data_IF_843369140670
#
_entry.id   IF_843369140670
#
_cell.length_a   1.000
_cell.length_b   1.000
_cell.length_c   1.000
_cell.angle_alpha   90.00
_cell.angle_beta   90.00
_cell.angle_gamma   90.00
#
_symmetry.space_group_name_H-M   'P 1'
#
loop_
_entity.id
_entity.type
_entity.pdbx_description
1 polymer ?
#
# COMPACT_ATOMS: atom_id res chain seq x y z
N UNK A 1 -16.37 12.85 17.39
CA UNK A 1 -16.42 13.74 16.75
C UNK A 1 -15.09 13.73 15.39
N UNK A 2 -15.64 13.78 14.01
CA UNK A 2 -14.30 14.02 13.14
C UNK A 2 -14.13 15.19 13.20
N UNK A 3 -12.55 15.40 13.37
CA UNK A 3 -12.05 16.44 13.18
C UNK A 3 -11.26 16.56 11.82
N UNK A 4 -11.73 17.33 10.64
CA UNK A 4 -11.36 17.31 9.31
C UNK A 4 -10.11 18.28 9.69
N UNK A 5 -9.65 19.46 10.27
CA UNK A 5 -8.79 19.74 10.26
C UNK A 5 -7.18 19.39 10.57
N UNK A 6 -7.52 18.41 11.82
CA UNK A 6 -6.55 17.27 12.08
C UNK A 6 -6.22 16.37 11.11
N UNK A 7 -7.18 15.81 10.38
CA UNK A 7 -6.87 14.96 9.71
C UNK A 7 -6.46 15.77 7.90
N UNK A 8 -6.31 17.00 7.69
CA UNK A 8 -5.71 17.61 6.26
C UNK A 8 -4.27 17.56 7.02
N UNK A 9 -4.26 18.16 7.91
CA UNK A 9 -2.23 18.51 8.56
C UNK A 9 -1.56 16.91 8.23
N UNK A 10 -1.71 16.08 8.34
CA UNK A 10 -1.46 14.65 7.89
C UNK A 10 -1.34 13.99 6.45
N UNK A 11 -1.50 15.41 5.70
CA UNK A 11 -1.71 15.04 3.81
C UNK A 11 -0.78 16.52 3.37
N UNK A 12 0.78 16.91 3.58
CA UNK A 12 0.92 17.89 3.79
C UNK A 12 1.01 18.65 2.12
N UNK A 13 0.68 17.86 1.07
CA UNK A 13 0.73 18.48 -0.12
C UNK A 13 -0.70 19.38 -0.27
N UNK A 14 -2.02 19.53 0.82
CA UNK A 14 -3.04 20.31 0.72
C UNK A 14 -2.72 21.30 1.23
N UNK A 15 -1.71 21.98 1.58
CA UNK A 15 -0.66 22.90 2.24
C UNK A 15 -0.30 24.14 0.80
N UNK A 16 -0.02 22.97 -0.25
CA UNK A 16 0.71 23.43 -1.69
C UNK A 16 -0.82 24.55 -2.20
N UNK A 17 0.07 25.37 -3.06
CA UNK A 17 -0.29 26.41 -3.74
C UNK A 17 0.14 26.14 -5.75
N UNK A 18 -1.57 26.23 -6.36
CA UNK A 18 -0.91 26.40 -7.46
C UNK A 18 -1.70 27.08 -8.22
N UNK A 19 -0.53 27.77 -9.45
CA UNK A 19 -1.10 29.16 -9.83
C UNK A 19 -1.21 30.20 -8.86
N UNK A 20 -0.62 30.26 -7.58
CA UNK A 20 -0.98 31.05 -6.03
C UNK A 20 -2.38 30.63 -6.09
N UNK A 21 -2.94 29.75 -5.95
CA UNK A 21 -4.22 29.50 -5.32
C UNK A 21 -4.08 27.98 -4.50
N UNK A 22 -5.13 28.03 -3.41
CA UNK A 22 -4.77 26.65 -2.83
C UNK A 22 -5.49 25.83 -3.38
N UNK A 23 -4.81 24.21 -2.97
CA UNK A 23 -4.77 23.43 -3.91
C UNK A 23 -6.29 22.67 -3.41
N UNK A 24 -6.95 22.62 -4.08
CA UNK A 24 -8.50 21.95 -3.85
C UNK A 24 -8.38 20.58 -5.10
N UNK A 25 -7.84 19.78 -4.40
CA UNK A 25 -8.17 18.41 -5.36
C UNK A 25 -9.19 17.56 -5.01
N UNK A 26 -9.80 17.50 -6.22
CA UNK A 26 -11.31 16.65 -6.73
C UNK A 26 -10.55 15.30 -7.29
N UNK A 27 -9.52 14.92 -7.79
CA UNK A 27 -9.70 13.93 -8.50
C UNK A 27 -8.84 12.46 -7.87
N UNK A 28 -9.35 12.44 -6.80
CA UNK A 28 -9.72 11.44 -5.99
C UNK A 28 -9.97 9.81 -6.26
N UNK A 29 -10.56 9.65 -7.33
CA UNK A 29 -10.73 8.83 -8.16
C UNK A 29 -10.00 8.68 -9.16
N UNK A 30 -9.10 8.95 -9.24
CA UNK A 30 -8.14 8.65 -10.38
C UNK A 30 -6.80 8.30 -9.20
N UNK A 31 -6.63 8.88 -8.43
CA UNK A 31 -5.84 8.81 -7.45
C UNK A 31 -5.48 9.40 -6.19
N UNK A 32 -5.28 9.15 -4.65
CA UNK A 32 -5.50 9.70 -3.45
C UNK A 32 -4.03 10.41 -2.87
N UNK A 33 -4.15 11.74 -2.59
CA UNK A 33 -3.14 11.96 -1.82
C UNK A 33 -2.41 10.91 -0.88
N UNK A 34 -1.39 11.14 -0.30
CA UNK A 34 -1.00 10.37 0.32
C UNK A 34 -0.80 10.93 1.91
N UNK A 35 -1.37 10.38 3.18
CA UNK A 35 -0.49 11.02 3.97
C UNK A 35 0.60 10.56 4.84
N UNK A 36 1.05 11.27 5.74
CA UNK A 36 2.53 11.24 6.11
C UNK A 36 3.29 10.39 6.25
N UNK A 37 2.14 9.72 7.34
CA UNK A 37 2.93 8.21 7.81
C UNK A 37 2.96 7.23 7.07
N UNK A 38 2.32 7.04 5.76
CA UNK A 38 2.81 6.19 4.56
C UNK A 38 3.94 6.46 4.14
N UNK A 39 4.11 7.72 3.58
CA UNK A 39 5.36 8.16 3.06
C UNK A 39 6.62 7.73 3.93
N UNK A 40 6.61 8.15 5.41
CA UNK A 40 7.47 7.91 6.24
C UNK A 40 7.57 6.22 6.06
N UNK A 41 6.87 5.08 6.03
CA UNK A 41 6.73 4.10 6.09
C UNK A 41 7.61 3.51 5.49
N UNK A 42 7.67 4.17 4.01
CA UNK A 42 8.43 3.31 2.89
C UNK A 42 9.74 4.20 2.95
N UNK A 43 9.85 5.05 3.25
CA UNK A 43 11.14 5.58 3.55
C UNK A 43 12.60 5.17 4.98
N UNK A 44 10.99 4.77 5.41
CA UNK A 44 11.92 3.93 6.68
C UNK A 44 12.22 2.60 6.20
N UNK A 45 11.08 1.58 5.24
CA UNK A 45 11.68 0.43 5.24
C UNK A 45 12.54 0.42 3.98
N UNK A 46 13.17 1.72 3.56
CA UNK A 46 14.20 1.37 2.07
C UNK A 46 15.69 2.04 3.14
N UNK A 47 15.47 2.69 4.14
CA UNK A 47 16.67 3.04 4.75
C UNK A 47 17.30 1.94 6.23
N UNK A 48 15.50 1.29 6.54
CA UNK A 48 16.38 0.69 7.95
C UNK A 48 16.31 -1.14 7.71
N UNK A 49 15.83 -1.45 6.58
CA UNK A 49 14.99 -3.19 6.48
C UNK A 49 15.17 -3.30 5.27
N UNK A 50 15.75 -2.95 4.12
CA UNK A 50 16.17 -3.20 2.95
C UNK A 50 16.63 -4.34 2.54
N UNK A 51 15.87 -5.51 1.87
CA UNK A 51 16.57 -6.43 1.58
C UNK A 51 15.45 -7.58 1.01
N UNK A 52 15.64 -8.31 0.28
CA UNK A 52 15.42 -9.19 -0.71
C UNK A 52 14.32 -10.55 0.52
N UNK A 53 13.28 -10.08 0.23
CA UNK A 53 11.87 -10.84 1.23
C UNK A 53 12.33 -12.66 0.86
N UNK A 54 12.41 -13.39 2.04
CA UNK A 54 11.72 -15.00 2.18
C UNK A 54 13.62 -15.29 1.23
N UNK A 55 14.44 -14.69 0.75
CA UNK A 55 15.70 -15.15 0.21
C UNK A 55 16.63 -14.84 1.43
N UNK A 56 17.47 -14.67 2.51
CA UNK A 56 18.38 -14.74 3.31
C UNK A 56 17.91 -14.97 4.47
N UNK A 57 18.92 -15.40 5.04
CA UNK A 57 19.07 -16.11 6.26
C UNK A 57 19.48 -14.65 7.54
N UNK A 58 19.82 -14.10 7.04
CA UNK A 58 20.52 -12.69 7.61
C UNK A 58 19.55 -11.95 7.98
N UNK A 59 19.63 -10.81 8.99
CA UNK A 59 18.80 -10.20 9.80
C UNK A 59 18.07 -9.33 9.11
N UNK A 60 18.66 -8.56 8.25
CA UNK A 60 17.80 -7.58 7.40
C UNK A 60 16.65 -8.13 6.33
N UNK A 61 17.08 -9.85 5.80
CA UNK A 61 16.16 -10.38 5.40
C UNK A 61 15.16 -11.17 5.74
N UNK A 62 15.34 -11.47 6.98
CA UNK A 62 14.23 -11.82 7.73
C UNK A 62 12.95 -10.45 8.37
N UNK A 63 13.90 -9.41 8.60
CA UNK A 63 12.91 -8.09 8.79
C UNK A 63 11.98 -7.83 8.11
N UNK A 64 12.34 -7.72 6.87
CA UNK A 64 11.89 -7.63 5.94
C UNK A 64 10.82 -8.44 5.27
N UNK A 65 10.80 -9.48 5.19
CA UNK A 65 10.16 -10.59 5.29
C UNK A 65 8.81 -10.68 6.57
N UNK A 66 9.09 -10.60 7.41
CA UNK A 66 8.43 -10.13 8.43
C UNK A 66 7.22 -8.88 8.53
N UNK A 67 7.84 -7.14 8.08
CA UNK A 67 7.58 -6.47 7.84
C UNK A 67 6.37 -6.79 6.64
N UNK A 68 6.77 -7.53 5.58
CA UNK A 68 5.72 -8.18 4.33
C UNK A 68 5.05 -8.48 4.85
N UNK A 69 5.19 -9.67 5.88
CA UNK A 69 3.69 -10.30 6.07
C UNK A 69 2.85 -10.05 7.12
N UNK A 70 3.33 -9.13 7.75
CA UNK A 70 2.43 -8.07 9.07
C UNK A 70 1.65 -7.19 7.82
N UNK A 71 1.91 -6.40 6.94
CA UNK A 71 1.37 -5.77 5.75
C UNK A 71 0.10 -7.14 5.54
N UNK A 72 0.70 -8.11 5.08
CA UNK A 72 -0.41 -8.89 4.30
C UNK A 72 -1.28 -9.36 5.24
N UNK A 73 -1.26 -9.48 6.79
CA UNK A 73 -2.35 -9.67 7.99
C UNK A 73 -3.10 -8.11 8.38
N UNK A 74 -2.61 -7.53 8.23
CA UNK A 74 -3.50 -6.12 7.82
C UNK A 74 -4.58 -5.85 7.09
N UNK A 75 -4.15 -6.49 5.84
CA UNK A 75 -5.00 -6.22 4.59
C UNK A 75 -6.13 -7.84 4.83
N UNK A 76 -5.58 -8.90 4.95
CA UNK A 76 -6.51 -9.80 5.57
C UNK A 76 -7.61 -9.45 6.73
N UNK A 77 -7.18 -8.30 7.75
CA UNK A 77 -7.95 -8.20 8.84
C UNK A 77 -8.97 -7.03 8.08
N UNK A 78 -8.51 -5.95 7.38
CA UNK A 78 -9.26 -5.10 6.73
C UNK A 78 -10.05 -5.39 6.15
N UNK A 79 -9.74 -6.47 4.80
CA UNK A 79 -10.57 -7.31 4.41
C UNK A 79 -11.46 -8.06 5.11
N UNK A 80 -11.89 -8.75 6.07
CA UNK A 80 -12.05 -9.87 7.31
C UNK A 80 -11.77 -11.46 6.08
N UNK A 81 -10.88 -11.46 5.87
CA UNK A 81 -10.67 -12.73 4.95
C UNK A 81 -10.06 -14.02 6.34
N UNK A 82 -10.48 -14.78 5.58
CA UNK A 82 -10.00 -16.08 6.62
C UNK A 82 -8.88 -16.62 7.10
N UNK A 83 -7.87 -16.38 6.64
CA UNK A 83 -6.56 -16.44 6.14
C UNK A 83 -5.74 -15.54 5.34
N UNK A 84 -4.66 -15.18 6.13
CA UNK A 84 -4.02 -14.57 4.92
C UNK A 84 -3.24 -15.27 4.05
N UNK A 85 -3.28 -16.09 3.99
CA UNK A 85 -3.12 -17.01 2.43
C UNK A 85 -3.71 -16.22 1.36
N UNK A 86 -5.20 -16.04 1.50
CA UNK A 86 -6.49 -16.09 0.52
C UNK A 86 -5.60 -14.30 0.22
N UNK A 87 -4.85 -13.38 0.58
CA UNK A 87 -4.20 -12.50 0.33
C UNK A 87 -2.91 -11.97 -0.88
N UNK A 88 -3.15 -12.04 -1.87
CA UNK A 88 -2.12 -12.24 -3.15
C UNK A 88 -1.98 -10.66 -3.20
N UNK A 89 -0.70 -10.16 -2.94
CA UNK A 89 -0.45 -8.82 -3.57
C UNK A 89 0.09 -8.51 -4.85
N UNK A 90 -0.81 -7.88 -5.41
CA UNK A 90 -0.33 -7.74 -7.00
C UNK A 90 -0.25 -5.93 -7.05
N UNK A 91 0.62 -5.90 -7.81
CA UNK A 91 0.87 -4.14 -8.86
C UNK A 91 -0.58 -3.38 -9.04
N UNK A 92 -1.75 -3.65 -8.68
CA UNK A 92 -2.99 -3.38 -8.76
C UNK A 92 -3.84 -4.33 -9.63
N UNK A 93 -5.48 -3.67 -9.34
CA UNK A 93 -6.86 -4.07 -9.95
C UNK A 93 -6.56 -4.82 -11.32
N UNK A 94 -6.02 -4.54 -11.63
CA UNK A 94 -6.07 -4.87 -13.37
C UNK A 94 -4.98 -6.13 -13.20
N UNK A 95 -4.04 -6.23 -13.23
CA UNK A 95 -2.98 -7.09 -13.02
C UNK A 95 -3.60 -8.53 -11.79
N UNK A 96 -4.49 -8.13 -10.91
CA UNK A 96 -5.43 -9.33 -10.18
C UNK A 96 -6.24 -10.01 -10.65
N UNK A 97 -6.96 -9.02 -11.47
CA UNK A 97 -7.76 -9.84 -12.32
C UNK A 97 -7.38 -10.61 -14.03
N UNK A 98 -6.73 -10.19 -14.28
CA UNK A 98 -5.35 -10.85 -15.26
C UNK A 98 -4.82 -12.07 -14.82
N UNK A 99 -4.48 -12.36 -13.55
CA UNK A 99 -3.88 -13.37 -12.80
C UNK A 99 -4.79 -14.50 -12.38
N UNK A 100 -6.69 -13.84 -12.91
CA UNK A 100 -7.36 -15.09 -12.40
C UNK A 100 -7.66 -15.72 -13.43
N UNK A 101 -7.83 -15.24 -14.48
CA UNK A 101 -7.95 -14.46 -15.92
C UNK A 101 -6.84 -16.01 -16.76
N UNK A 102 -5.67 -15.62 -16.79
CA UNK A 102 -4.51 -16.46 -16.88
C UNK A 102 -4.57 -18.33 -16.27
N UNK A 103 -4.54 -18.05 -15.21
CA UNK A 103 -4.43 -18.83 -14.23
C UNK A 103 -5.67 -19.90 -14.17
N UNK A 104 -6.49 -19.54 -14.02
CA UNK A 104 -7.79 -20.33 -14.01
C UNK A 104 -8.93 -20.69 -15.34
N UNK A 105 -8.18 -19.78 -16.28
CA UNK A 105 -9.20 -20.32 -17.68
C UNK A 105 -8.79 -20.73 -18.95
N UNK A 106 -7.09 -20.66 -18.95
CA UNK A 106 -6.21 -21.08 -19.86
C UNK A 106 -5.99 -22.35 -20.45
N UNK A 107 -6.73 -23.31 -19.38
CA UNK A 107 -7.05 -24.42 -19.36
C UNK A 107 -8.17 -24.87 -19.95
N UNK A 108 -9.46 -23.96 -19.82
CA UNK A 108 -10.22 -24.09 -20.42
C UNK A 108 -10.95 -23.65 -21.99
N UNK A 109 -9.61 -23.08 -22.42
CA UNK A 109 -9.83 -22.40 -23.95
C UNK A 109 -8.85 -23.48 -24.75
#
# INVERSE_FOLDING_TARGET
>A
MLDIQSIRKDFPILEHKIYDKPLIYFDNGATTQKPRCVVEKIESGYYNVNANIHRGVHFLSQAATEAHEEARKTVQSFLNARSSNEIIFTRGTTEAINLIASSFTDECM
#
